data_IF_759731559728
#
_entry.id   IF_759731559728
#
_cell.length_a   1.000
_cell.length_b   1.000
_cell.length_c   1.000
_cell.angle_alpha   90.00
_cell.angle_beta   90.00
_cell.angle_gamma   90.00
#
_symmetry.space_group_name_H-M   'P 1'
#
loop_
_entity.id
_entity.type
_entity.pdbx_description
1 polymer ?
#
# COMPACT_ATOMS: atom_id res chain seq x y z
N UNK A 1 -14.81 4.33 4.73
CA UNK A 1 -15.10 4.36 3.59
C UNK A 1 -16.02 5.74 2.99
N UNK A 2 -17.03 6.10 4.38
CA UNK A 2 -17.95 7.22 3.55
C UNK A 2 -16.62 8.20 3.17
N UNK A 3 -15.86 8.71 4.43
CA UNK A 3 -14.55 9.85 4.54
C UNK A 3 -13.91 9.65 3.09
N UNK A 4 -13.56 8.73 3.01
CA UNK A 4 -13.30 8.20 1.53
C UNK A 4 -13.69 8.41 0.15
N UNK A 5 -14.86 8.57 0.33
CA UNK A 5 -16.11 8.97 -0.89
C UNK A 5 -16.05 10.63 -0.70
N UNK A 6 -16.42 10.87 0.53
CA UNK A 6 -16.50 12.61 0.52
C UNK A 6 -15.30 13.46 0.45
N UNK A 7 -14.03 12.81 0.64
CA UNK A 7 -13.05 13.64 0.32
C UNK A 7 -12.51 13.45 -1.45
N UNK A 8 -12.46 12.69 -2.02
CA UNK A 8 -12.86 12.42 -3.22
C UNK A 8 -13.17 13.25 -4.04
N UNK A 9 -14.74 13.74 -3.54
CA UNK A 9 -15.84 14.57 -4.32
C UNK A 9 -15.71 16.20 -4.04
N UNK A 10 -14.97 15.89 -2.83
CA UNK A 10 -14.24 17.52 -2.55
C UNK A 10 -12.89 18.01 -3.36
N UNK A 11 -12.17 16.87 -3.70
CA UNK A 11 -10.92 17.13 -4.61
C UNK A 11 -10.04 16.65 -3.48
N UNK A 12 -9.77 15.79 -3.04
CA UNK A 12 -8.47 15.87 -2.27
C UNK A 12 -7.99 14.68 -3.60
N UNK A 13 -6.50 14.65 -4.25
CA UNK A 13 -6.10 14.53 -5.11
C UNK A 13 -5.35 12.64 -4.50
N UNK A 14 -5.41 12.51 -3.48
CA UNK A 14 -4.30 11.26 -2.76
C UNK A 14 -4.73 11.44 -1.06
N UNK A 15 -5.00 10.20 -0.56
CA UNK A 15 -6.07 10.12 0.59
C UNK A 15 -5.33 8.59 1.10
N UNK A 16 -4.94 8.87 2.23
CA UNK A 16 -4.83 7.85 3.40
C UNK A 16 -5.53 6.48 3.68
N UNK A 17 -5.40 5.23 3.41
CA UNK A 17 -6.51 4.54 3.66
C UNK A 17 -6.41 3.54 4.27
N UNK A 18 -4.92 3.41 5.05
CA UNK A 18 -4.03 2.21 5.49
C UNK A 18 -3.27 1.49 4.97
N UNK A 19 -3.04 0.28 5.87
CA UNK A 19 -2.35 -0.26 5.25
C UNK A 19 -2.95 -2.33 5.61
N UNK A 20 -2.95 -2.61 4.38
CA UNK A 20 -3.33 -4.19 4.78
C UNK A 20 -2.81 -5.07 5.29
N UNK A 21 -3.74 -4.85 6.90
CA UNK A 21 -2.84 -5.27 7.82
C UNK A 21 -1.66 -6.04 8.30
N UNK A 22 -0.54 -5.13 7.26
CA UNK A 22 0.79 -5.83 7.37
C UNK A 22 1.46 -4.16 7.98
N UNK A 23 1.06 -2.96 8.21
CA UNK A 23 1.49 -2.15 8.95
C UNK A 23 0.92 -1.60 10.40
N UNK A 24 1.52 -1.03 11.32
CA UNK A 24 1.09 -0.78 12.89
C UNK A 24 -0.31 -0.45 12.72
N UNK A 25 -1.02 0.31 12.01
CA UNK A 25 -2.12 0.81 12.62
C UNK A 25 -3.53 -0.34 11.98
N UNK A 26 -4.07 -0.30 13.11
CA UNK A 26 -5.45 -0.72 12.82
C UNK A 26 -6.20 -0.82 10.99
N UNK A 27 -5.98 -1.48 10.18
CA UNK A 27 -6.61 -1.57 9.21
C UNK A 27 -6.99 -3.28 8.38
N UNK A 28 -8.26 -3.59 8.48
CA UNK A 28 -8.86 -4.33 7.79
C UNK A 28 -8.66 -4.73 6.53
N UNK A 29 -7.71 -5.70 5.92
CA UNK A 29 -7.67 -5.94 4.55
C UNK A 29 -8.68 -5.25 3.20
N UNK A 30 -9.76 -5.69 4.31
CA UNK A 30 -11.11 -5.70 3.25
C UNK A 30 -11.61 -4.77 3.13
N UNK A 31 -11.55 -3.36 4.09
CA UNK A 31 -11.98 -1.93 4.07
C UNK A 31 -11.11 -0.83 3.52
N UNK A 32 -9.54 -1.92 2.90
CA UNK A 32 -8.41 -0.94 2.97
C UNK A 32 -8.92 -1.16 1.33
N UNK A 33 -9.05 -2.26 0.46
CA UNK A 33 -9.60 -2.82 -0.44
C UNK A 33 -10.71 -2.08 -1.04
N UNK A 34 -11.78 -1.74 0.09
CA UNK A 34 -12.81 -1.20 -0.21
C UNK A 34 -13.11 0.33 -0.32
N UNK A 35 -11.88 1.09 0.65
CA UNK A 35 -11.39 2.37 0.41
C UNK A 35 -10.62 2.37 -1.15
N UNK A 36 -9.85 1.50 -1.62
CA UNK A 36 -9.18 1.94 -2.88
C UNK A 36 -10.05 1.89 -3.87
N UNK A 37 -11.15 1.15 -4.15
CA UNK A 37 -12.29 0.81 -5.35
C UNK A 37 -12.96 1.98 -5.05
N UNK A 38 -13.41 2.63 -3.85
CA UNK A 38 -14.33 3.95 -4.17
C UNK A 38 -13.49 5.45 -4.44
N UNK A 39 -12.06 5.02 -4.23
CA UNK A 39 -11.23 6.37 -4.49
C UNK A 39 -11.49 6.16 -6.06
N UNK A 40 -10.54 5.06 -6.54
CA UNK A 40 -10.30 5.02 -7.95
C UNK A 40 -11.41 4.57 -9.08
N UNK A 41 -12.06 3.45 -8.83
CA UNK A 41 -13.08 3.42 -9.70
C UNK A 41 -14.40 4.50 -10.13
N UNK A 42 -14.45 4.62 -11.86
CA UNK A 42 -15.50 5.35 -12.08
C UNK A 42 -16.74 4.92 -11.43
N UNK A 43 -17.12 3.88 -11.20
CA UNK A 43 -18.68 2.72 -10.66
C UNK A 43 -17.82 2.08 -9.18
N UNK A 44 -18.57 2.09 -8.33
CA UNK A 44 -18.31 1.32 -7.24
C UNK A 44 -19.26 0.56 -7.30
N UNK A 45 -19.20 -0.75 -7.50
CA UNK A 45 -20.37 -2.00 -7.42
C UNK A 45 -19.43 -2.50 -6.00
N UNK A 46 -20.48 -2.82 -5.00
CA UNK A 46 -20.75 -3.47 -3.98
C UNK A 46 -20.58 -4.94 -4.09
N UNK A 47 -19.84 -6.10 -3.22
CA UNK A 47 -20.58 -7.37 -3.42
C UNK A 47 -22.17 -7.08 -3.58
N UNK A 48 -22.73 -8.86 -4.71
CA UNK A 48 -24.19 -9.10 -4.00
C UNK A 48 -24.95 -9.37 -3.02
N UNK A 49 -23.92 -9.59 -1.95
CA UNK A 49 -24.46 -9.95 -0.34
C UNK A 49 -24.39 -8.71 0.40
N UNK A 50 -23.93 -7.68 0.37
CA UNK A 50 -23.15 -6.48 1.01
C UNK A 50 -24.00 -5.70 1.65
N UNK A 51 -24.86 -5.84 3.19
CA UNK A 51 -25.66 -4.97 3.12
C UNK A 51 -25.58 -3.55 3.47
N UNK A 52 -23.86 -3.25 3.28
CA UNK A 52 -23.28 -1.70 3.98
C UNK A 52 -23.47 -0.77 3.05
N UNK A 53 -22.91 -1.41 1.62
CA UNK A 53 -22.60 -0.44 0.67
C UNK A 53 -23.64 -0.53 -0.68
N UNK A 54 -23.59 1.10 -1.57
CA UNK A 54 -24.58 1.10 -2.40
C UNK A 54 -23.73 1.35 -3.23
N UNK A 55 -24.28 0.73 -4.39
CA UNK A 55 -23.66 1.44 -5.92
C UNK A 55 -23.23 2.60 -6.09
N UNK A 56 -22.14 3.22 -6.80
CA UNK A 56 -22.21 4.49 -7.09
C UNK A 56 -21.00 4.82 -8.18
N UNK A 57 -22.03 5.37 -8.95
CA UNK A 57 -21.22 6.17 -10.13
C UNK A 57 -20.45 6.99 -9.88
N UNK A 58 -19.13 7.82 -10.23
CA UNK A 58 -18.76 9.02 -10.19
C UNK A 58 -18.37 9.72 -11.48
N UNK A 59 -19.10 9.25 -12.41
CA UNK A 59 -19.03 9.90 -13.73
C UNK A 59 -17.91 10.32 -13.85
N UNK A 60 -17.86 12.23 -13.86
CA UNK A 60 -16.57 13.41 -14.00
C UNK A 60 -15.54 13.41 -13.10
N UNK A 61 -15.92 12.92 -12.23
CA UNK A 61 -15.37 13.04 -10.83
C UNK A 61 -14.11 11.85 -11.01
N UNK A 62 -13.05 12.75 -11.22
CA UNK A 62 -11.58 12.25 -11.38
C UNK A 62 -11.47 10.87 -10.20
N UNK A 63 -10.75 9.85 -10.12
CA UNK A 63 -9.55 8.97 -9.51
C UNK A 63 -9.31 10.03 -8.81
N UNK A 64 -8.79 9.79 -7.03
CA UNK A 64 -7.84 10.13 -5.97
C UNK A 64 -7.14 9.01 -5.61
N UNK A 65 -5.75 8.81 -5.62
CA UNK A 65 -4.94 8.21 -5.34
C UNK A 65 -4.72 7.59 -3.95
N UNK A 66 -5.29 6.53 -3.45
CA UNK A 66 -5.01 5.86 -2.55
C UNK A 66 -3.36 5.70 -1.74
N UNK A 67 -3.17 6.09 -0.44
CA UNK A 67 -1.81 6.03 -0.01
C UNK A 67 -1.42 5.26 1.02
N UNK A 68 -0.41 3.99 0.92
CA UNK A 68 -0.43 2.80 2.18
C UNK A 68 0.85 3.95 2.92
N UNK A 69 0.77 3.87 4.10
CA UNK A 69 1.30 4.41 5.29
C UNK A 69 1.32 3.85 6.39
N UNK A 70 2.33 3.78 7.45
CA UNK A 70 2.00 3.30 8.56
C UNK A 70 2.81 1.98 9.15
N UNK A 71 3.90 1.52 9.38
CA UNK A 71 5.14 0.94 9.93
C UNK A 71 5.79 0.02 8.53
N UNK A 72 5.60 0.05 7.39
CA UNK A 72 6.03 -0.32 6.64
C UNK A 72 7.35 -0.49 6.13
N UNK A 73 8.24 -1.42 5.63
CA UNK A 73 9.29 -1.40 5.67
C UNK A 73 9.34 -2.47 4.43
N UNK A 74 10.71 -2.78 3.78
CA UNK A 74 10.53 -3.21 1.86
C UNK A 74 9.99 -4.86 2.15
N UNK A 75 10.34 -5.69 3.39
CA UNK A 75 9.69 -6.93 3.27
C UNK A 75 7.91 -7.14 3.45
N UNK A 76 7.09 -5.93 3.79
CA UNK A 76 6.16 -5.84 3.70
C UNK A 76 5.02 -5.16 2.34
N UNK A 77 5.94 -4.76 1.39
CA UNK A 77 5.52 -4.19 0.23
C UNK A 77 5.29 -5.12 -0.76
N UNK A 78 5.21 -6.10 -0.76
CA UNK A 78 4.51 -6.75 -1.68
C UNK A 78 3.15 -7.22 -1.36
N UNK A 79 3.19 -7.67 0.29
CA UNK A 79 1.49 -7.99 0.57
C UNK A 79 0.61 -6.00 0.06
N UNK A 80 1.24 -5.26 0.39
CA UNK A 80 0.36 -4.06 -0.09
C UNK A 80 0.17 -3.97 -1.51
N UNK A 81 0.91 -4.67 -2.44
CA UNK A 81 1.18 -4.21 -3.72
C UNK A 81 0.01 -5.14 -4.40
N UNK A 82 -0.31 -6.73 -3.57
CA UNK A 82 -1.01 -7.46 -4.06
C UNK A 82 -2.53 -7.71 -3.32
N UNK A 83 -2.72 -6.07 -2.60
CA UNK A 83 -3.88 -5.85 -1.82
C UNK A 83 -4.79 -4.83 -2.66
N UNK A 84 -3.90 -3.59 -2.85
CA UNK A 84 -4.34 -2.26 -3.21
C UNK A 84 -3.75 -2.23 -4.85
N UNK A 85 -2.69 -3.08 -4.97
CA UNK A 85 -2.25 -3.16 -6.95
C UNK A 85 -1.54 -2.08 -6.90
N UNK A 86 -1.10 -1.61 -8.17
CA UNK A 86 0.00 -0.64 -8.50
C UNK A 86 -0.30 0.93 -8.56
N UNK A 87 -1.49 0.99 -8.42
CA UNK A 87 -2.40 2.41 -8.31
C UNK A 87 -1.95 3.09 -7.17
N UNK A 88 -1.25 3.51 -6.80
CA UNK A 88 -1.08 3.89 -5.27
C UNK A 88 0.05 4.64 -4.84
N UNK A 89 0.25 5.17 -3.52
CA UNK A 89 1.36 5.97 -3.26
C UNK A 89 2.00 5.08 -1.93
N UNK A 90 3.15 5.14 -1.82
CA UNK A 90 3.08 4.03 -0.78
C UNK A 90 4.65 5.30 0.23
N UNK A 91 3.93 5.38 1.54
CA UNK A 91 5.23 6.28 2.42
C UNK A 91 5.94 5.01 3.04
N UNK A 92 7.27 4.99 3.26
CA UNK A 92 7.88 4.41 4.00
C UNK A 92 8.61 5.30 4.72
N UNK A 93 8.28 5.71 6.00
CA UNK A 93 9.12 6.34 6.76
C UNK A 93 10.51 5.66 7.83
N UNK A 94 10.41 4.88 8.84
CA UNK A 94 11.20 4.10 9.46
C UNK A 94 11.77 3.27 8.81
N UNK A 95 10.84 2.58 7.98
CA UNK A 95 11.49 1.51 6.88
C UNK A 95 12.70 1.82 5.96
N UNK A 96 12.68 3.01 5.76
CA UNK A 96 13.65 3.75 4.68
C UNK A 96 15.06 4.37 5.72
N UNK A 97 14.67 5.19 6.74
CA UNK A 97 15.33 5.85 7.60
C UNK A 97 16.18 5.27 8.44
N UNK A 98 15.45 4.16 9.02
CA UNK A 98 15.62 2.64 9.85
C UNK A 98 17.04 1.64 8.92
N UNK A 99 17.37 1.84 7.99
CA UNK A 99 17.49 0.57 6.92
C UNK A 99 19.36 0.37 7.53
N UNK A 100 19.96 -0.59 8.09
CA UNK A 100 21.30 -0.69 8.21
C UNK A 100 22.16 0.41 7.80
N UNK A 101 22.44 0.54 6.26
CA UNK A 101 23.22 1.11 5.22
C UNK A 101 22.60 2.67 5.18
N UNK A 102 22.03 2.97 6.15
CA UNK A 102 21.60 4.50 6.51
C UNK A 102 20.17 4.78 5.12
N UNK A 103 20.30 5.75 5.41
CA UNK A 103 18.36 6.07 4.31
C UNK A 103 18.87 5.79 2.89
N UNK A 104 19.96 6.44 2.36
CA UNK A 104 20.18 6.18 0.92
C UNK A 104 19.62 4.67 0.06
N UNK A 105 20.37 3.71 1.13
CA UNK A 105 20.18 2.01 0.79
C UNK A 105 18.86 2.13 1.43
N UNK A 106 18.18 2.53 2.43
CA UNK A 106 16.96 2.18 2.73
C UNK A 106 16.03 2.69 1.86
N UNK A 107 16.10 3.61 0.97
CA UNK A 107 15.06 4.07 -0.51
C UNK A 107 15.57 3.03 -1.47
N UNK A 108 16.70 2.83 -1.78
CA UNK A 108 16.99 1.72 -2.83
C UNK A 108 16.34 0.70 -2.41
N UNK A 109 16.52 0.07 -1.49
CA UNK A 109 15.54 -0.97 -0.63
C UNK A 109 14.16 -1.39 -1.01
N UNK A 110 13.54 -0.03 -0.42
CA UNK A 110 12.08 0.35 -1.11
C UNK A 110 11.57 0.11 -2.71
N UNK A 111 12.55 0.59 -3.70
CA UNK A 111 12.47 0.43 -4.95
C UNK A 111 12.58 -0.47 -5.51
N UNK A 112 13.96 -1.73 -4.80
CA UNK A 112 14.28 -2.99 -5.25
C UNK A 112 12.52 -3.83 -5.36
N UNK A 113 12.37 -3.80 -3.78
CA UNK A 113 10.99 -4.90 -3.09
C UNK A 113 9.41 -4.25 -4.11
N UNK A 114 9.66 -3.09 -4.29
CA UNK A 114 8.69 -2.45 -5.39
C UNK A 114 8.42 -3.35 -6.62
N UNK A 115 9.93 -2.82 -6.90
CA UNK A 115 9.87 -3.70 -8.58
C UNK A 115 9.82 -4.91 -8.34
N UNK A 116 10.50 -5.82 -7.34
CA UNK A 116 10.04 -7.22 -7.32
C UNK A 116 8.51 -7.17 -7.46
N UNK A 117 8.36 -6.79 -5.88
CA UNK A 117 6.74 -6.77 -6.84
C UNK A 117 5.90 -7.05 -7.70
N UNK A 118 5.74 -5.62 -7.89
CA UNK A 118 5.56 -5.58 -9.62
C UNK A 118 6.01 -6.83 -10.89
N UNK A 119 7.22 -7.31 -10.32
CA UNK A 119 7.10 -8.84 -11.11
C UNK A 119 6.90 -9.42 -10.89
N UNK A 120 6.53 -9.95 -10.10
CA UNK A 120 5.93 -11.17 -9.02
C UNK A 120 7.60 -11.98 -8.79
N UNK A 121 8.14 -11.21 -8.37
CA UNK A 121 9.36 -11.92 -7.90
C UNK A 121 9.77 -12.27 -6.25
N UNK A 122 9.41 -13.33 -6.03
CA UNK A 122 10.04 -13.37 -4.56
C UNK A 122 11.10 -12.38 -3.89
N UNK A 123 11.02 -11.36 -2.91
CA UNK A 123 11.99 -10.53 -2.22
C UNK A 123 13.85 -11.50 -2.06
N UNK A 124 13.02 -12.80 -0.76
CA UNK A 124 14.42 -13.34 -1.03
C UNK A 124 15.18 -13.54 -2.07
N UNK A 125 14.26 -14.02 -3.52
CA UNK A 125 15.51 -14.38 -4.64
C UNK A 125 15.35 -13.11 -4.78
N UNK A 126 15.37 -11.76 -4.85
CA UNK A 126 15.58 -10.62 -5.55
C UNK A 126 16.37 -9.95 -4.81
N UNK A 127 16.62 -10.70 -3.17
CA UNK A 127 17.53 -10.10 -2.70
C UNK A 127 18.95 -10.76 -2.98
N UNK A 128 19.09 -11.87 -3.69
CA UNK A 128 20.30 -12.63 -3.68
C UNK A 128 21.38 -11.66 -4.60
N UNK A 129 21.21 -10.68 -5.45
CA UNK A 129 22.30 -9.47 -5.94
C UNK A 129 21.81 -8.52 -5.99
N UNK A 130 21.04 -7.73 -4.65
CA UNK A 130 20.38 -7.13 -4.39
C UNK A 130 20.58 -6.59 -2.89
N UNK A 131 21.95 -6.14 -2.40
CA UNK A 131 22.54 -5.80 -1.22
C UNK A 131 21.39 -5.22 -0.05
N UNK A 132 20.78 -3.70 -0.94
CA UNK A 132 20.16 -3.20 0.09
C UNK A 132 18.91 -3.49 0.43
N UNK A 133 18.28 -4.61 -0.50
CA UNK A 133 16.56 -5.40 -0.18
C UNK A 133 17.15 -6.59 0.42
N UNK A 134 18.44 -6.43 0.64
CA UNK A 134 18.81 -8.03 1.35
C UNK A 134 19.24 -7.50 3.09
N UNK A 135 19.87 -6.56 2.81
CA UNK A 135 20.46 -5.80 4.35
C UNK A 135 18.88 -5.63 5.26
N UNK A 136 18.04 -5.08 4.45
CA UNK A 136 16.45 -4.62 4.77
C UNK A 136 15.38 -5.96 4.96
N UNK A 137 15.96 -6.81 4.71
CA UNK A 137 15.44 -8.33 4.77
C UNK A 137 15.96 -9.17 6.33
N UNK A 138 17.34 -8.94 6.18
CA UNK A 138 18.33 -9.39 7.65
C UNK A 138 17.67 -8.56 8.84
N UNK A 139 17.06 -7.16 8.66
CA UNK A 139 16.71 -6.55 9.67
C UNK A 139 15.55 -7.02 10.15
N UNK A 140 14.70 -6.73 9.33
CA UNK A 140 13.74 -6.86 9.68
C UNK A 140 12.31 -8.14 8.95
N UNK A 141 13.16 -8.50 7.91
CA UNK A 141 12.38 -9.95 7.79
C UNK A 141 10.64 -9.48 6.70
N UNK A 142 9.82 -10.20 7.01
CA UNK A 142 8.45 -10.01 6.88
C UNK A 142 7.92 -9.66 7.87
N UNK A 143 8.25 -9.01 9.41
CA UNK A 143 7.67 -8.77 10.38
C UNK A 143 6.34 -8.09 10.18
N UNK A 144 5.12 -8.09 11.34
CA UNK A 144 4.47 -6.56 11.25
C UNK A 144 4.47 -6.09 12.90
N UNK A 145 5.14 -4.66 11.95
CA UNK A 145 5.54 -3.51 13.65
C UNK A 145 3.95 -3.48 14.43
N UNK A 146 4.13 -3.60 15.69
CA UNK A 146 3.00 -3.42 16.60
C UNK A 146 3.27 -2.17 17.16
#
# INVERSE_FOLDING_TARGET
FTLAKLFRVVGVDQLHVGTPEVGKLEARTADVIRNCSVLRDNYFKPAADDLTYLPQPFYHIKPAIPVASGGLHPGTLPEVVRHMGLDIVVQVGGGVVGHPGGPRDGAAAVRQALEAASKGIPLDQYAEDHMELRKALEKWGYMKPI
#
